data_IF_983336310309
#
_entry.id   IF_983336310309
#
_cell.length_a   1.000
_cell.length_b   1.000
_cell.length_c   1.000
_cell.angle_alpha   90.00
_cell.angle_beta   90.00
_cell.angle_gamma   90.00
#
_symmetry.space_group_name_H-M   'P 1'
#
loop_
_entity.id
_entity.type
_entity.pdbx_description
1 polymer ?
#
# COMPACT_ATOMS: atom_id res chain seq x y z
N UNK A 1 15.79 -4.85 -28.89
CA UNK A 1 14.99 -4.83 -28.14
C UNK A 1 14.63 -3.52 -27.36
N UNK A 2 13.56 -2.56 -27.87
CA UNK A 2 13.19 -1.58 -26.72
C UNK A 2 12.73 -2.17 -25.43
N UNK A 3 13.03 -2.34 -23.97
CA UNK A 3 11.87 -2.29 -22.95
C UNK A 3 10.79 -1.49 -22.80
N UNK A 4 9.60 -2.42 -22.91
CA UNK A 4 8.19 -1.51 -22.91
C UNK A 4 8.14 -1.26 -21.64
N UNK A 5 8.22 -0.17 -20.84
CA UNK A 5 7.66 0.49 -19.58
C UNK A 5 6.47 -0.13 -18.77
N UNK A 6 5.43 -0.95 -18.05
CA UNK A 6 4.72 -0.97 -17.43
C UNK A 6 4.56 -0.22 -16.14
N UNK A 7 3.66 0.38 -16.39
CA UNK A 7 3.95 1.86 -15.29
C UNK A 7 3.48 1.12 -13.79
N UNK A 8 3.53 1.61 -12.72
CA UNK A 8 3.77 0.77 -11.56
C UNK A 8 1.98 0.64 -10.98
N UNK A 9 1.23 -0.28 -10.74
CA UNK A 9 -0.41 0.08 -9.57
C UNK A 9 -0.14 1.22 -8.74
N UNK A 10 -1.29 1.87 -8.72
CA UNK A 10 -1.60 2.96 -8.33
C UNK A 10 -1.71 2.09 -6.44
N UNK A 11 -1.28 3.05 -5.47
CA UNK A 11 -1.21 2.39 -4.02
C UNK A 11 -2.12 2.26 -3.60
N UNK A 12 -3.31 2.90 -3.73
CA UNK A 12 -4.65 2.15 -3.75
C UNK A 12 -5.81 1.44 -4.28
N UNK A 13 -4.55 0.39 -5.12
CA UNK A 13 -5.32 -0.76 -5.77
C UNK A 13 -4.94 -1.70 -4.79
N UNK A 14 -3.88 -2.04 -3.73
CA UNK A 14 -4.58 -2.72 -2.52
C UNK A 14 -4.88 -2.51 -1.37
N UNK A 15 -6.16 -3.20 -0.97
CA UNK A 15 -6.69 -2.35 0.32
C UNK A 15 -6.04 -3.23 1.09
N UNK A 16 -5.14 -2.54 2.27
CA UNK A 16 -4.90 -3.27 3.33
C UNK A 16 -5.58 -3.65 4.43
N UNK A 17 -7.06 -3.19 4.58
CA UNK A 17 -7.67 -2.92 5.63
C UNK A 17 -9.18 -3.99 5.57
N UNK A 18 -9.12 -4.65 4.14
CA UNK A 18 -10.00 -5.87 3.84
C UNK A 18 -9.45 -7.07 5.00
N UNK A 19 -10.47 -7.96 4.92
CA UNK A 19 -10.53 -8.58 5.66
C UNK A 19 -9.68 -10.05 5.03
N UNK A 20 -9.20 -10.66 5.83
CA UNK A 20 -8.23 -12.23 5.15
C UNK A 20 -8.73 -13.11 4.46
N UNK A 21 -8.43 -12.84 3.37
CA UNK A 21 -8.51 -13.84 2.35
C UNK A 21 -8.32 -15.49 3.01
N UNK A 22 -9.09 -16.36 2.31
CA UNK A 22 -9.22 -17.99 2.71
C UNK A 22 -7.44 -18.73 2.46
N UNK A 23 -7.03 -17.98 1.65
CA UNK A 23 -5.27 -18.38 1.28
C UNK A 23 -4.47 -17.95 2.54
N UNK A 24 -5.00 -16.80 2.40
CA UNK A 24 -4.15 -16.46 3.49
C UNK A 24 -3.95 -16.76 5.10
N UNK A 25 -5.29 -17.12 5.54
CA UNK A 25 -5.59 -17.69 6.43
C UNK A 25 -5.41 -19.16 6.74
N UNK A 26 -5.57 -19.57 5.81
CA UNK A 26 -4.65 -21.86 5.51
C UNK A 26 -3.26 -21.46 5.76
N UNK A 27 -2.74 -20.28 5.33
CA UNK A 27 -1.27 -20.29 5.50
C UNK A 27 -0.91 -19.65 6.50
N UNK A 28 -1.62 -18.86 7.50
CA UNK A 28 -1.50 -18.59 9.01
C UNK A 28 -1.37 -19.78 9.76
N UNK A 29 -2.09 -20.38 9.45
CA UNK A 29 -2.81 -21.42 10.31
C UNK A 29 -1.63 -22.65 10.45
N UNK A 30 -0.93 -22.90 9.03
CA UNK A 30 0.29 -23.92 9.41
C UNK A 30 1.43 -23.02 9.75
N UNK A 31 1.70 -21.20 9.51
CA UNK A 31 3.08 -20.91 10.28
C UNK A 31 2.37 -20.93 11.70
N UNK A 32 1.78 -20.86 12.60
CA UNK A 32 1.28 -21.36 13.20
C UNK A 32 1.22 -22.49 14.10
N UNK A 33 0.77 -23.33 13.33
CA UNK A 33 1.12 -24.61 13.09
C UNK A 33 2.71 -25.04 13.41
N UNK A 34 3.56 -24.55 12.77
CA UNK A 34 4.87 -24.73 12.82
C UNK A 34 5.61 -23.76 14.08
N UNK A 35 4.93 -22.97 14.47
CA UNK A 35 5.68 -21.93 15.79
C UNK A 35 5.30 -23.09 17.11
N UNK A 36 3.94 -23.63 16.77
CA UNK A 36 3.81 -24.91 17.93
C UNK A 36 4.95 -25.68 18.12
N UNK A 37 5.32 -26.25 16.94
CA UNK A 37 6.18 -27.56 16.67
C UNK A 37 7.94 -27.00 17.00
N UNK A 38 8.28 -25.58 16.61
CA UNK A 38 9.50 -25.36 16.66
C UNK A 38 10.07 -24.42 17.61
N UNK A 39 9.42 -23.99 18.73
CA UNK A 39 9.15 -22.80 19.40
C UNK A 39 8.83 -21.61 18.86
N UNK A 40 8.25 -20.97 19.95
CA UNK A 40 7.96 -19.59 19.34
C UNK A 40 9.06 -18.81 18.87
N UNK A 41 9.22 -17.75 17.93
CA UNK A 41 9.36 -17.72 16.61
C UNK A 41 9.40 -15.43 17.25
N UNK A 42 9.22 -15.30 18.43
CA UNK A 42 9.18 -14.47 19.06
C UNK A 42 8.62 -12.85 18.65
N UNK A 43 7.27 -13.02 17.99
CA UNK A 43 6.62 -12.28 16.72
C UNK A 43 6.25 -11.24 18.07
N UNK A 44 6.16 -9.99 16.99
CA UNK A 44 5.27 -9.12 18.00
C UNK A 44 4.40 -9.27 18.33
N UNK A 45 3.57 -9.12 19.58
CA UNK A 45 1.89 -9.38 19.80
C UNK A 45 0.99 -8.36 19.38
N UNK A 46 1.54 -6.97 18.76
CA UNK A 46 1.02 -5.80 18.47
C UNK A 46 0.39 -6.40 16.31
N UNK A 47 1.59 -7.43 16.19
CA UNK A 47 1.36 -7.94 14.70
C UNK A 47 0.37 -8.93 14.83
N UNK A 48 0.59 -9.72 15.84
CA UNK A 48 -0.17 -10.83 16.19
C UNK A 48 -2.03 -10.56 16.08
N UNK A 49 -2.26 -9.22 17.39
CA UNK A 49 -3.36 -8.69 17.17
C UNK A 49 -4.07 -8.43 15.88
N UNK A 50 -3.76 -7.83 14.96
CA UNK A 50 -3.93 -7.23 13.43
C UNK A 50 -4.09 -8.51 11.99
N UNK A 51 -3.89 -9.70 12.93
CA UNK A 51 -3.89 -10.37 11.71
C UNK A 51 -5.18 -10.84 10.92
N UNK A 52 -6.43 -10.11 11.37
CA UNK A 52 -7.55 -10.77 10.77
C UNK A 52 -8.02 -9.69 9.53
N UNK A 53 -7.04 -8.88 9.73
CA UNK A 53 -6.75 -8.11 8.06
C UNK A 53 -5.24 -8.64 7.30
N UNK A 54 -5.98 -8.08 5.93
CA UNK A 54 -4.92 -8.71 4.95
C UNK A 54 -3.48 -8.00 5.37
N UNK A 55 -3.78 -6.70 5.53
CA UNK A 55 -2.23 -5.82 5.75
C UNK A 55 -1.44 -6.45 7.51
N UNK A 56 -2.44 -6.61 8.21
CA UNK A 56 -1.72 -7.42 9.37
C UNK A 56 -1.65 -9.03 9.02
N UNK A 57 -1.72 -9.71 8.36
CA UNK A 57 -1.37 -10.67 8.23
C UNK A 57 -0.13 -11.14 7.08
N UNK A 58 -0.23 -10.42 6.31
CA UNK A 58 1.19 -9.74 5.39
C UNK A 58 1.93 -9.51 5.91
N UNK A 59 2.14 -8.74 7.05
CA UNK A 59 2.88 -8.21 7.77
C UNK A 59 3.48 -9.52 8.99
N UNK A 60 2.49 -10.16 9.66
CA UNK A 60 3.05 -11.33 10.24
C UNK A 60 3.68 -12.56 9.53
N UNK A 61 3.28 -12.88 8.44
CA UNK A 61 4.03 -13.61 7.32
C UNK A 61 5.33 -13.40 7.15
N UNK A 62 5.40 -11.64 6.98
CA UNK A 62 6.52 -11.34 6.84
C UNK A 62 8.01 -11.41 7.34
N UNK A 63 7.25 -11.35 9.17
CA UNK A 63 8.00 -11.09 10.43
C UNK A 63 8.64 -12.80 10.41
N UNK A 64 7.99 -13.98 10.25
CA UNK A 64 7.84 -15.07 10.77
C UNK A 64 8.72 -15.80 9.04
N UNK A 65 8.60 -15.39 8.25
CA UNK A 65 9.52 -15.78 7.08
C UNK A 65 11.01 -15.15 7.10
N UNK A 66 11.16 -14.09 7.45
CA UNK A 66 12.47 -13.55 8.02
C UNK A 66 12.93 -13.81 9.17
N UNK A 67 12.39 -14.56 10.16
CA UNK A 67 12.74 -15.40 11.32
C UNK A 67 13.23 -16.53 10.79
N UNK A 68 12.40 -17.40 10.35
CA UNK A 68 12.81 -18.53 9.30
C UNK A 68 14.00 -18.40 8.86
N UNK A 69 13.69 -17.39 7.82
CA UNK A 69 14.89 -17.26 6.96
C UNK A 69 16.29 -17.05 7.70
N UNK A 70 17.00 -16.40 8.74
CA UNK A 70 17.54 -16.29 9.65
C UNK A 70 18.25 -17.35 10.18
N UNK A 71 17.17 -18.12 10.87
CA UNK A 71 17.60 -19.53 11.26
C UNK A 71 18.18 -19.93 10.45
N UNK A 72 17.45 -20.23 9.33
CA UNK A 72 18.47 -21.45 7.96
C UNK A 72 19.40 -21.11 7.74
N UNK A 73 19.65 -19.82 7.23
CA UNK A 73 20.93 -18.95 6.74
C UNK A 73 21.97 -19.33 7.87
N UNK A 74 22.10 -19.67 9.21
CA UNK A 74 22.63 -20.50 9.85
C UNK A 74 23.42 -21.77 9.85
N UNK A 75 22.61 -22.16 8.86
CA UNK A 75 22.89 -23.42 9.00
C UNK A 75 23.50 -23.57 7.23
N UNK A 76 22.69 -22.90 6.00
CA UNK A 76 23.27 -22.98 4.88
C UNK A 76 23.38 -21.29 4.09
N UNK A 77 24.81 -21.04 4.08
CA UNK A 77 24.60 -19.71 3.40
C UNK A 77 24.98 -20.20 1.75
N UNK A 78 23.59 -19.68 1.07
CA UNK A 78 23.32 -19.76 -0.37
C UNK A 78 22.39 -19.06 -0.87
N UNK A 79 22.23 -17.58 -0.14
CA UNK A 79 21.24 -16.50 -1.53
C UNK A 79 21.44 -16.41 -2.46
N UNK A 80 20.41 -16.92 -3.42
CA UNK A 80 19.94 -16.49 -4.64
C UNK A 80 19.97 -14.61 -4.37
N UNK A 81 21.37 -14.70 -5.15
CA UNK A 81 21.52 -13.08 -4.69
C UNK A 81 20.47 -12.00 -6.05
N UNK A 82 19.31 -11.56 -5.21
CA UNK A 82 18.50 -10.67 -6.08
C UNK A 82 19.81 -9.53 -6.45
N UNK A 83 20.04 -10.03 -7.61
CA UNK A 83 20.78 -8.48 -7.95
C UNK A 83 19.81 -7.21 -7.86
N UNK A 84 19.78 -6.55 -6.97
CA UNK A 84 19.19 -5.51 -7.24
C UNK A 84 20.74 -4.40 -7.94
N UNK A 85 20.50 -4.11 -9.31
CA UNK A 85 21.66 -3.05 -9.74
C UNK A 85 21.21 -1.84 -9.40
N UNK A 86 21.44 -1.04 -8.79
CA UNK A 86 21.21 0.04 -8.36
C UNK A 86 21.43 1.60 -9.50
N UNK A 87 20.58 1.75 -9.81
CA UNK A 87 20.38 3.04 -10.55
C UNK A 87 20.68 4.45 -10.42
N UNK A 88 21.64 4.72 -10.47
CA UNK A 88 22.92 5.82 -10.41
C UNK A 88 21.76 6.65 -10.33
N UNK A 89 21.01 7.62 -9.65
CA UNK A 89 20.73 8.86 -9.83
C UNK A 89 21.98 9.99 -10.11
N UNK A 90 21.70 9.97 -11.71
CA UNK A 90 22.34 11.47 -12.20
C UNK A 90 21.16 12.31 -12.15
N UNK A 91 21.48 13.56 -11.09
CA UNK A 91 21.22 15.23 -11.25
C UNK A 91 21.22 15.54 -12.43
N UNK A 92 21.27 16.05 -13.42
CA UNK A 92 21.13 16.73 -14.75
C UNK A 92 19.93 18.16 -14.25
N UNK A 93 20.18 18.90 -13.35
CA UNK A 93 19.49 20.56 -13.81
C UNK A 93 19.67 20.66 -14.86
N UNK A 94 17.94 20.37 -15.69
CA UNK A 94 17.84 21.30 -16.78
C UNK A 94 17.88 22.98 -16.63
N UNK A 95 17.99 23.91 -17.16
CA UNK A 95 18.15 25.34 -17.10
C UNK A 95 16.49 25.93 -17.71
N UNK A 96 15.86 26.72 -17.63
CA UNK A 96 14.63 27.62 -17.73
C UNK A 96 14.98 28.16 -19.65
N UNK A 97 13.58 27.55 -20.60
CA UNK A 97 13.92 28.36 -21.76
C UNK A 97 12.09 28.58 -21.83
N UNK A 98 11.53 29.68 -21.48
CA UNK A 98 10.44 30.19 -21.84
C UNK A 98 9.32 29.43 -22.18
N UNK A 99 7.47 29.95 -21.58
CA UNK A 99 6.69 29.48 -21.78
C UNK A 99 6.01 29.69 -23.71
N UNK A 100 5.48 28.86 -23.69
CA UNK A 100 4.73 29.60 -24.93
C UNK A 100 3.34 29.85 -24.67
N UNK A 101 2.86 31.19 -24.62
CA UNK A 101 1.83 31.84 -24.66
C UNK A 101 1.16 31.87 -25.80
N UNK A 102 -0.10 31.18 -26.09
CA UNK A 102 -1.03 31.28 -27.26
C UNK A 102 -3.07 32.17 -26.69
N UNK A 103 -3.28 32.65 -26.35
CA UNK A 103 -3.72 33.72 -26.58
C UNK A 103 -5.32 33.43 -26.89
N UNK A 104 -6.38 32.99 -26.38
CA UNK A 104 -8.09 33.37 -26.44
C UNK A 104 -8.46 32.86 -28.04
N UNK A 105 -9.62 32.21 -27.47
CA UNK A 105 -10.82 32.45 -28.42
C UNK A 105 -11.74 31.91 -27.31
N UNK A 106 -12.80 33.02 -26.48
CA UNK A 106 -14.16 32.76 -26.42
C UNK A 106 -14.91 31.53 -26.26
N UNK A 107 -15.61 31.39 -25.12
CA UNK A 107 -16.90 31.64 -24.51
C UNK A 107 -17.05 31.17 -22.96
N UNK A 108 -17.42 32.14 -22.14
CA UNK A 108 -18.21 31.62 -20.66
C UNK A 108 -19.07 30.85 -20.61
N UNK A 109 -19.77 29.95 -19.65
CA UNK A 109 -20.71 29.04 -19.86
C UNK A 109 -21.12 29.53 -18.26
N UNK A 110 -22.36 29.77 -18.53
CA UNK A 110 -22.77 30.76 -17.32
C UNK A 110 -22.56 30.35 -15.73
N UNK A 111 -22.67 30.00 -14.74
CA UNK A 111 -23.04 29.90 -13.23
C UNK A 111 -24.08 30.47 -13.09
N UNK A 112 -25.32 29.76 -12.46
CA UNK A 112 -26.43 30.23 -12.08
C UNK A 112 -26.24 30.10 -10.80
N UNK A 113 -26.48 31.47 -9.95
CA UNK A 113 -27.08 32.11 -9.41
C UNK A 113 -27.03 31.59 -7.42
N UNK A 114 -26.70 32.63 -6.38
CA UNK A 114 -26.63 32.25 -5.16
C UNK A 114 -28.46 32.81 -5.19
N UNK A 115 -29.34 32.55 -4.17
CA UNK A 115 -30.37 33.16 -3.05
C UNK A 115 -30.89 32.22 -2.49
N UNK A 116 -30.00 32.43 -1.22
CA UNK A 116 -30.57 33.56 -0.08
C UNK A 116 -31.91 32.90 1.03
N UNK A 117 -31.54 32.82 1.99
CA UNK A 117 -32.52 33.02 3.04
C UNK A 117 -34.18 32.12 3.58
N UNK A 118 -34.30 31.47 4.55
CA UNK A 118 -35.44 31.44 5.32
C UNK A 118 -35.06 30.38 6.34
N UNK A 119 -34.40 30.14 7.64
CA UNK A 119 -35.09 30.96 9.01
C UNK A 119 -36.45 30.49 9.23
N UNK A 120 -36.34 29.81 10.30
CA UNK A 120 -37.30 29.43 11.56
C UNK A 120 -38.72 28.79 11.36
N UNK A 121 -39.10 27.66 12.21
CA UNK A 121 -40.14 27.54 13.38
C UNK A 121 -41.51 26.93 12.82
N UNK A 122 -42.02 25.97 13.11
CA UNK A 122 -43.22 25.40 13.70
C UNK A 122 -42.72 23.81 14.36
N UNK A 123 -42.99 23.45 15.45
CA UNK A 123 -43.58 23.72 16.85
C UNK A 123 -45.37 23.73 16.43
N UNK A 124 -46.04 22.47 16.32
CA UNK A 124 -47.05 22.17 16.81
C UNK A 124 -47.39 20.88 16.92
N UNK A 125 -47.35 20.74 17.99
CA UNK A 125 -48.77 19.94 19.00
C UNK A 125 -49.82 19.13 18.03
N UNK A 126 -50.11 18.03 18.64
CA UNK A 126 -51.03 17.33 19.53
C UNK A 126 -50.85 16.17 20.58
#
# INVERSE_FOLDING_TARGET
>A
MEPIVVPAPPRSAYNHNRRISDLLLSQLKHFQHVEKKSGDFGIDPEIARNIHTEGGAAKYIAAITTTLRARGLAGTATQPALSFVPTRKSSKKQPNAAPLAIAAAAAPNKHPAKKSAAKKLAKGKK
#
